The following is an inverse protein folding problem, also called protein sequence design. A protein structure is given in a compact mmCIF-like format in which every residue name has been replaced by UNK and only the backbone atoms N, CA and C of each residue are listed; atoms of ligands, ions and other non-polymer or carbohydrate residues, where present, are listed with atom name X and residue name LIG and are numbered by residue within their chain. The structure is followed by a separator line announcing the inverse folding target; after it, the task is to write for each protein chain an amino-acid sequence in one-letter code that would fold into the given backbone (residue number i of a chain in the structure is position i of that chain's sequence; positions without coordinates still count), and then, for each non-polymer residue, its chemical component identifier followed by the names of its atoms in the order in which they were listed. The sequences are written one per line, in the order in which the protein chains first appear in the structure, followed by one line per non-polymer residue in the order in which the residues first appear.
data_IF_014061324017
#
_entry.id   IF_014061324017
#
_cell.length_a   1.000
_cell.length_b   1.000
_cell.length_c   1.000
_cell.angle_alpha   90.00
_cell.angle_beta   90.00
_cell.angle_gamma   90.00
#
_symmetry.space_group_name_H-M   'P 1'
#
loop_
_entity.id
_entity.type
_entity.pdbx_description
1 polymer ?
#
# COMPACT_ATOMS: atom_id res chain seq x y z
N UNK A 1 61.04 -19.98 -37.47
CA UNK A 1 61.18 -20.65 -35.66
C UNK A 1 60.21 -19.80 -35.35
N UNK A 2 59.00 -20.65 -35.09
CA UNK A 2 58.27 -19.72 -34.07
C UNK A 2 58.03 -20.89 -32.71
N UNK A 3 58.33 -20.20 -31.43
CA UNK A 3 57.78 -21.47 -30.69
C UNK A 3 56.37 -21.10 -30.07
N UNK A 4 55.61 -21.89 -29.81
CA UNK A 4 54.23 -21.64 -29.20
C UNK A 4 54.62 -21.75 -27.56
N UNK A 5 54.41 -20.59 -26.94
CA UNK A 5 54.28 -20.60 -25.21
C UNK A 5 52.72 -21.47 -25.22
N UNK A 6 52.94 -22.58 -24.42
CA UNK A 6 51.38 -23.22 -23.62
C UNK A 6 51.45 -22.70 -22.10
N UNK A 7 50.57 -21.93 -22.00
CA UNK A 7 50.24 -21.51 -21.13
C UNK A 7 49.84 -22.30 -20.07
N UNK A 8 49.78 -23.19 -19.82
CA UNK A 8 48.74 -24.19 -18.62
C UNK A 8 47.94 -23.34 -16.94
N UNK A 9 47.22 -23.51 -17.23
CA UNK A 9 45.84 -22.90 -16.45
C UNK A 9 46.44 -23.37 -15.36
N UNK A 10 46.82 -22.01 -13.96
CA UNK A 10 46.96 -22.02 -12.95
C UNK A 10 45.68 -22.68 -12.12
N UNK A 11 45.72 -24.35 -11.99
CA UNK A 11 44.89 -24.96 -11.08
C UNK A 11 45.08 -24.26 -9.54
N UNK A 12 44.39 -23.44 -9.22
CA UNK A 12 43.87 -23.59 -7.91
C UNK A 12 42.87 -24.10 -6.93
N UNK A 13 43.62 -24.77 -5.53
CA UNK A 13 43.16 -25.58 -5.00
C UNK A 13 42.53 -24.76 -3.47
N UNK A 14 41.36 -24.70 -3.69
CA UNK A 14 40.79 -24.00 -2.38
C UNK A 14 41.12 -24.73 -1.21
N UNK A 15 41.00 -24.51 0.17
CA UNK A 15 41.55 -24.92 1.34
C UNK A 15 39.73 -25.78 1.55
N UNK A 16 40.06 -26.45 2.65
CA UNK A 16 38.20 -27.33 3.19
C UNK A 16 37.93 -25.62 4.10
N UNK A 17 38.49 -25.16 4.65
CA UNK A 17 38.80 -23.82 5.60
C UNK A 17 37.67 -23.23 4.87
N UNK A 18 37.77 -22.70 3.41
CA UNK A 18 37.50 -21.85 2.93
C UNK A 18 36.09 -22.32 2.03
N UNK A 19 35.76 -23.41 1.80
CA UNK A 19 34.33 -24.21 1.05
C UNK A 19 33.27 -23.94 2.72
N UNK A 20 33.66 -24.17 3.49
CA UNK A 20 33.06 -24.11 5.01
C UNK A 20 32.40 -22.77 5.04
N UNK A 21 33.13 -22.09 5.21
CA UNK A 21 33.14 -20.37 5.57
C UNK A 21 32.07 -19.99 4.58
N UNK A 22 32.39 -20.30 3.18
CA UNK A 22 31.38 -19.75 1.78
C UNK A 22 30.39 -20.50 2.26
N UNK A 23 30.20 -21.27 2.27
CA UNK A 23 28.79 -22.43 2.45
C UNK A 23 27.92 -22.17 3.25
N UNK A 24 29.03 -21.57 4.71
CA UNK A 24 28.17 -20.99 6.12
C UNK A 24 27.95 -19.49 6.32
N UNK A 25 28.26 -18.95 5.28
CA UNK A 25 28.36 -17.34 4.33
C UNK A 25 26.61 -17.62 3.66
N UNK A 26 26.92 -18.54 2.56
CA UNK A 26 26.08 -18.64 1.86
C UNK A 26 24.21 -18.91 2.71
N UNK A 27 24.52 -19.92 3.72
CA UNK A 27 23.44 -20.14 4.41
C UNK A 27 23.13 -19.33 5.31
N UNK A 28 23.65 -18.70 5.69
CA UNK A 28 23.36 -16.95 7.27
C UNK A 28 22.94 -16.18 6.03
N UNK A 29 23.52 -15.84 4.53
CA UNK A 29 22.47 -14.90 3.85
C UNK A 29 21.17 -15.73 3.37
N UNK A 30 20.88 -17.08 3.36
CA UNK A 30 19.34 -17.62 3.70
C UNK A 30 18.46 -17.48 4.66
N UNK A 31 18.95 -17.55 5.78
CA UNK A 31 18.05 -16.89 6.88
C UNK A 31 17.81 -15.40 7.43
N UNK A 32 18.86 -14.45 6.42
CA UNK A 32 18.42 -13.18 6.77
C UNK A 32 17.15 -12.78 5.86
N UNK A 33 16.17 -12.86 7.00
CA UNK A 33 14.78 -12.34 6.42
C UNK A 33 14.67 -10.59 6.54
N UNK A 34 14.14 -10.22 5.54
CA UNK A 34 14.27 -8.54 5.36
C UNK A 34 12.83 -8.18 6.00
N UNK A 35 12.97 -7.89 7.66
CA UNK A 35 12.14 -7.54 8.26
C UNK A 35 11.55 -5.75 7.43
N UNK A 36 10.29 -5.83 6.93
CA UNK A 36 9.70 -4.23 6.71
C UNK A 36 8.82 -3.86 7.33
N UNK A 37 8.98 -2.42 7.72
CA UNK A 37 7.92 -1.79 8.41
C UNK A 37 6.45 -1.91 8.23
N UNK A 38 5.23 -2.21 8.25
CA UNK A 38 4.05 -1.97 8.35
C UNK A 38 3.74 -0.31 7.79
N UNK A 39 3.29 -0.25 6.39
CA UNK A 39 3.13 1.07 6.11
C UNK A 39 1.73 1.33 5.87
N UNK A 40 1.11 2.80 6.44
CA UNK A 40 -0.50 3.12 6.46
C UNK A 40 -0.97 2.90 5.44
N UNK A 41 -2.21 2.73 5.07
CA UNK A 41 -3.19 3.09 4.23
C UNK A 41 -3.14 4.54 3.71
N UNK A 42 -3.55 4.64 2.40
CA UNK A 42 -3.36 5.72 2.26
C UNK A 42 -4.60 6.18 1.40
N UNK A 43 -5.82 7.20 1.40
CA UNK A 43 -6.46 7.56 0.36
C UNK A 43 -5.96 8.11 -0.92
N UNK A 44 -6.80 7.30 -2.34
CA UNK A 44 -6.62 7.98 -3.28
C UNK A 44 -7.23 9.19 -4.10
N UNK A 45 -6.35 9.97 -3.91
CA UNK A 45 -6.95 11.45 -3.64
C UNK A 45 -6.19 12.31 -5.13
N UNK A 46 -5.25 11.92 -6.21
CA UNK A 46 -4.81 12.06 -6.89
C UNK A 46 -4.25 13.33 -6.90
N UNK A 47 -3.54 13.19 -5.54
CA UNK A 47 -2.68 14.16 -4.95
C UNK A 47 -3.15 15.47 -4.72
N UNK A 48 -4.59 15.98 -4.17
CA UNK A 48 -5.31 16.40 -3.17
C UNK A 48 -4.96 16.41 -2.45
N UNK A 49 -4.89 17.55 -1.12
CA UNK A 49 -4.80 17.25 0.35
C UNK A 49 -6.30 16.80 0.66
N UNK A 50 -7.46 17.27 0.26
CA UNK A 50 -9.15 17.48 1.16
C UNK A 50 -9.70 16.50 -0.20
N UNK A 51 -10.67 15.90 -0.15
CA UNK A 51 -12.15 15.59 -0.92
C UNK A 51 -13.46 16.71 -0.75
N UNK A 52 -13.41 17.50 -1.68
CA UNK A 52 -14.76 18.55 -1.93
C UNK A 52 -15.38 18.21 -2.71
N UNK A 53 -17.15 18.01 -2.11
CA UNK A 53 -17.57 17.74 -2.86
C UNK A 53 -18.92 18.79 -2.76
N UNK A 54 -19.16 19.36 -3.43
CA UNK A 54 -20.61 20.27 -3.74
C UNK A 54 -21.77 19.37 -3.99
N UNK A 55 -22.53 19.71 -3.00
CA UNK A 55 -24.14 19.25 -3.15
C UNK A 55 -25.00 20.81 -3.13
N UNK A 56 -25.52 20.27 -4.03
CA UNK A 56 -27.13 21.10 -4.25
C UNK A 56 -28.72 20.66 -2.85
N UNK A 57 -28.40 21.47 -2.49
CA UNK A 57 -29.87 21.57 -1.28
C UNK A 57 -31.49 20.96 -1.75
N UNK A 58 -31.51 20.33 -0.98
CA UNK A 58 -33.05 20.17 -1.24
C UNK A 58 -33.31 18.84 -2.22
N UNK A 59 -34.22 19.00 -3.11
CA UNK A 59 -35.01 17.99 -4.09
C UNK A 59 -33.86 17.68 -4.82
N UNK A 60 -32.44 18.37 -5.28
CA UNK A 60 -31.78 17.99 -5.87
C UNK A 60 -30.64 16.71 -5.78
N UNK A 61 -30.41 16.95 -4.00
CA UNK A 61 -29.28 16.43 -3.93
C UNK A 61 -30.55 15.06 -2.58
N UNK A 62 -31.47 14.25 -2.47
CA UNK A 62 -31.92 13.82 -1.31
C UNK A 62 -31.23 12.93 -0.37
N UNK A 63 -31.98 13.08 0.38
CA UNK A 63 -31.21 11.52 1.27
C UNK A 63 -31.32 10.60 1.06
N UNK A 64 -30.31 9.95 1.16
CA UNK A 64 -30.17 8.71 0.64
C UNK A 64 -28.82 8.69 -0.90
N UNK A 65 -28.60 9.69 -1.33
CA UNK A 65 -28.11 9.76 -2.42
C UNK A 65 -26.50 9.41 -2.31
N UNK A 66 -26.11 8.75 -3.24
CA UNK A 66 -24.31 8.47 -2.92
C UNK A 66 -23.69 10.00 -3.60
N UNK A 67 -22.93 9.97 -2.68
CA UNK A 67 -22.30 11.75 -3.30
C UNK A 67 -20.95 11.35 -3.24
N UNK A 68 -20.17 10.13 -2.89
CA UNK A 68 -18.67 9.92 -3.14
C UNK A 68 -18.55 8.35 -3.06
N UNK A 69 -17.60 8.16 -3.46
CA UNK A 69 -17.04 6.52 -3.92
C UNK A 69 -15.61 6.81 -3.01
N UNK A 70 -15.19 6.74 -2.13
CA UNK A 70 -13.92 6.60 -1.47
C UNK A 70 -13.38 5.88 -1.75
N UNK A 71 -11.75 5.89 -2.39
CA UNK A 71 -10.96 4.38 -2.29
C UNK A 71 -9.59 4.77 -1.25
N UNK A 72 -8.86 3.78 -0.90
CA UNK A 72 -7.46 3.74 -0.31
C UNK A 72 -7.10 2.69 -0.98
N UNK A 73 -5.65 2.86 -0.80
CA UNK A 73 -4.91 1.55 -0.42
C UNK A 73 -3.65 1.69 0.47
N UNK A 74 -3.86 0.12 0.58
CA UNK A 74 -2.80 -0.24 1.68
C UNK A 74 -1.57 -0.72 0.99
N UNK A 75 -0.45 -0.54 1.00
CA UNK A 75 0.63 -0.52 0.40
C UNK A 75 1.21 -2.05 0.32
N UNK A 76 0.80 -2.67 1.78
CA UNK A 76 1.50 -3.84 2.04
C UNK A 76 0.34 -5.16 1.91
N UNK A 77 -1.23 -4.49 0.83
CA UNK A 77 -1.97 -5.32 0.70
C UNK A 77 -3.07 -6.06 1.55
N UNK A 78 -2.77 -5.01 3.08
CA UNK A 78 -4.11 -5.55 3.95
C UNK A 78 -5.34 -4.87 3.55
N UNK A 79 -6.18 -5.85 4.04
CA UNK A 79 -7.92 -5.49 3.81
C UNK A 79 -8.23 -4.00 4.66
N UNK A 80 -8.62 -2.87 4.12
CA UNK A 80 -9.10 -1.38 4.60
C UNK A 80 -10.60 -1.82 5.01
N UNK A 81 -10.29 -1.12 6.31
CA UNK A 81 -11.58 -0.34 7.08
C UNK A 81 -11.43 0.79 7.07
N UNK A 82 -12.70 1.44 6.35
CA UNK A 82 -13.56 2.54 6.37
C UNK A 82 -14.38 3.03 7.35
N UNK A 83 -14.60 4.79 8.10
CA UNK A 83 -15.07 4.83 8.83
C UNK A 83 -15.21 6.79 8.73
N UNK A 84 -16.00 7.10 9.41
CA UNK A 84 -16.39 8.39 9.95
C UNK A 84 -15.80 8.90 11.41
N UNK A 85 -15.20 9.81 11.64
CA UNK A 85 -14.79 10.21 12.97
C UNK A 85 -16.02 11.15 13.61
N UNK A 86 -16.21 11.09 15.00
CA UNK A 86 -17.01 11.78 15.45
C UNK A 86 -16.66 13.33 15.81
N UNK A 87 -17.15 13.96 14.67
CA UNK A 87 -16.96 15.55 14.58
C UNK A 87 -18.23 16.05 14.38
N UNK A 88 -18.39 17.72 14.48
CA UNK A 88 -19.19 18.12 14.51
C UNK A 88 -19.82 17.81 12.68
N UNK A 89 -21.26 17.38 12.85
CA UNK A 89 -21.88 17.47 11.30
C UNK A 89 -21.39 15.87 10.41
N UNK A 90 -20.73 15.01 11.35
CA UNK A 90 -20.63 13.61 11.01
C UNK A 90 -21.63 12.99 10.78
N UNK A 91 -22.78 13.59 11.85
CA UNK A 91 -24.17 12.60 11.39
C UNK A 91 -25.11 12.87 10.57
N UNK A 92 -24.51 13.97 9.38
CA UNK A 92 -25.13 13.63 7.89
C UNK A 92 -24.82 13.00 6.74
N UNK A 93 -23.43 12.19 7.02
CA UNK A 93 -23.00 11.16 6.31
C UNK A 93 -23.30 9.63 6.77
N UNK A 94 -23.16 8.56 5.73
CA UNK A 94 -23.43 7.56 6.24
C UNK A 94 -22.10 6.66 5.26
N UNK A 95 -21.51 5.68 5.64
CA UNK A 95 -20.23 5.60 4.94
C UNK A 95 -20.74 3.32 4.92
N UNK A 96 -20.30 3.17 3.51
CA UNK A 96 -20.95 1.64 3.46
C UNK A 96 -19.43 1.22 2.59
N UNK A 97 -18.96 -0.24 3.22
CA UNK A 97 -17.96 -0.22 2.62
C UNK A 97 -17.99 -1.69 1.54
N UNK A 98 -17.74 -1.23 0.43
CA UNK A 98 -18.22 -1.94 -1.05
C UNK A 98 -16.89 -3.26 -1.10
N UNK A 99 -16.04 -3.01 -1.49
CA UNK A 99 -14.92 -3.89 -1.02
C UNK A 99 -13.45 -3.80 0.25
N UNK A 100 -12.67 -4.83 -0.28
CA UNK A 100 -11.46 -4.06 0.61
C UNK A 100 -11.09 -2.73 0.46
N UNK A 101 -11.03 -2.12 -0.80
CA UNK A 101 -10.59 -0.79 -0.72
C UNK A 101 -11.03 0.42 -1.48
N UNK A 102 -12.34 0.19 -1.21
CA UNK A 102 -13.58 1.27 -1.69
C UNK A 102 -14.53 1.09 -0.30
N UNK A 103 -15.21 2.30 -0.06
CA UNK A 103 -16.44 2.81 0.45
C UNK A 103 -17.53 3.78 -0.53
N UNK A 104 -19.09 3.51 -0.05
CA UNK A 104 -19.61 4.59 -0.88
C UNK A 104 -20.29 5.65 0.54
N UNK A 105 -20.22 6.67 0.43
CA UNK A 105 -20.58 7.79 0.98
C UNK A 105 -21.66 8.25 1.05
N UNK A 106 -23.08 8.41 1.71
CA UNK A 106 -24.63 8.23 1.18
C UNK A 106 -24.38 9.69 2.65
N UNK A 107 -25.48 11.04 1.95
CA UNK A 107 -26.06 11.95 2.63
C UNK A 107 -27.28 11.05 3.27
N UNK A 108 -27.12 11.34 5.01
CA UNK A 108 -28.55 10.46 5.37
C UNK A 108 -29.26 11.57 6.43
N UNK A 109 -28.90 12.94 5.99
CA UNK A 109 -29.99 14.34 6.70
C UNK A 109 -29.77 15.27 5.00
N UNK A 110 -30.52 15.84 5.32
CA UNK A 110 -30.76 17.35 4.73
C UNK A 110 -29.85 18.18 4.58
N UNK A 111 -29.21 18.73 3.84
CA UNK A 111 -28.37 20.01 3.87
C UNK A 111 -29.19 21.24 4.12
N UNK A 112 -29.08 21.92 5.32
CA UNK A 112 -29.47 23.20 5.36
C UNK A 112 -28.33 24.59 5.35
N UNK A 113 -28.72 25.35 5.10
CA UNK A 113 -28.19 26.47 4.69
C UNK A 113 -28.15 27.62 5.76
N UNK A 114 -27.04 27.09 6.55
CA UNK A 114 -26.83 28.33 7.83
C UNK A 114 -26.48 29.56 7.41
#
# INVERSE_FOLDING_TARGET
MHARVTSHPTRVRLKPVQYKCIIGFWLLLNILEVVVANRPPRFLIDGQSEIVVRLKEGPDTPIGSLIYRLRGVDPDGDSLQFGIRDQLGSDILRLEAISSNEANIYLVKELDRE
#
